data_IF_413235952837
#
_entry.id   IF_413235952837
#
_cell.length_a   1.000
_cell.length_b   1.000
_cell.length_c   1.000
_cell.angle_alpha   90.00
_cell.angle_beta   90.00
_cell.angle_gamma   90.00
#
_symmetry.space_group_name_H-M   'P 1'
#
loop_
_entity.id
_entity.type
_entity.pdbx_description
1 polymer ?
#
# COMPACT_ATOMS: atom_id res chain seq x y z
N UNK A 1 -31.67 4.28 -18.70
CA UNK A 1 -32.22 4.17 -17.48
C UNK A 1 -31.56 3.23 -16.66
N UNK A 2 -30.80 2.26 -16.80
CA UNK A 2 -29.74 1.45 -15.76
C UNK A 2 -28.40 1.42 -16.08
N UNK A 3 -27.64 2.83 -16.57
CA UNK A 3 -26.08 3.01 -16.33
C UNK A 3 -25.30 2.12 -15.13
N UNK A 4 -25.85 2.89 -13.84
CA UNK A 4 -25.31 2.53 -12.73
C UNK A 4 -25.16 1.31 -12.36
N UNK A 5 -26.18 0.12 -13.10
CA UNK A 5 -26.20 -1.40 -12.65
C UNK A 5 -25.78 -2.12 -13.63
N UNK A 6 -25.33 -1.06 -15.10
CA UNK A 6 -24.48 -1.61 -15.97
C UNK A 6 -23.18 -1.77 -15.59
N UNK A 7 -22.76 -0.61 -15.03
CA UNK A 7 -21.35 -0.05 -14.49
C UNK A 7 -20.54 -1.14 -13.16
N UNK A 8 -21.93 -1.40 -12.27
CA UNK A 8 -21.55 -2.16 -11.50
C UNK A 8 -21.30 -3.82 -11.91
N UNK A 9 -21.84 -4.08 -12.80
CA UNK A 9 -22.05 -5.73 -13.27
C UNK A 9 -20.69 -5.71 -13.86
N UNK A 10 -20.67 -4.81 -14.60
CA UNK A 10 -18.94 -5.18 -15.40
C UNK A 10 -17.73 -4.58 -14.78
N UNK A 11 -18.15 -4.45 -13.15
CA UNK A 11 -16.94 -4.12 -12.74
C UNK A 11 -17.07 -4.82 -11.07
N UNK A 12 -17.78 -6.42 -11.35
CA UNK A 12 -18.27 -7.17 -10.22
C UNK A 12 -17.14 -7.17 -9.48
N UNK A 13 -15.72 -8.02 -10.14
CA UNK A 13 -15.06 -8.30 -9.69
C UNK A 13 -14.37 -6.93 -8.19
N UNK A 14 -14.04 -6.61 -9.00
CA UNK A 14 -13.60 -5.21 -8.20
C UNK A 14 -14.42 -4.41 -6.78
N UNK A 15 -15.74 -4.74 -7.26
CA UNK A 15 -17.23 -4.42 -6.29
C UNK A 15 -17.23 -5.48 -5.10
N UNK A 16 -16.66 -6.33 -5.56
CA UNK A 16 -16.74 -7.68 -4.46
C UNK A 16 -15.59 -7.56 -3.82
N UNK A 17 -14.01 -7.26 -3.99
CA UNK A 17 -13.19 -6.82 -3.73
C UNK A 17 -13.30 -5.64 -2.13
N UNK A 18 -13.93 -4.32 -2.83
CA UNK A 18 -14.02 -3.54 -2.11
C UNK A 18 -15.31 -3.59 -1.09
N UNK A 19 -15.93 -5.04 -1.13
CA UNK A 19 -17.29 -4.86 -0.45
C UNK A 19 -16.40 -6.06 0.43
N UNK A 20 -15.76 -7.08 0.22
CA UNK A 20 -15.01 -7.74 1.41
C UNK A 20 -13.87 -7.07 2.52
N UNK A 21 -13.00 -5.55 1.86
CA UNK A 21 -12.20 -5.09 2.48
C UNK A 21 -13.43 -4.49 3.59
N UNK A 22 -14.12 -3.57 3.02
CA UNK A 22 -15.71 -2.69 3.87
C UNK A 22 -15.94 -3.97 4.63
N UNK A 23 -16.12 -5.32 4.74
CA UNK A 23 -16.51 -6.27 5.97
C UNK A 23 -15.14 -6.66 6.93
N UNK A 24 -14.15 -6.56 6.68
CA UNK A 24 -12.86 -6.19 7.28
C UNK A 24 -12.76 -5.24 7.81
N UNK A 25 -12.55 -4.01 7.62
CA UNK A 25 -12.06 -2.84 7.92
C UNK A 25 -13.00 -1.66 8.59
N UNK A 26 -14.57 -2.31 7.76
CA UNK A 26 -15.62 -1.74 8.40
C UNK A 26 -15.61 0.04 7.74
N UNK A 27 -14.57 0.42 6.84
CA UNK A 27 -14.15 1.98 6.33
C UNK A 27 -13.43 1.78 5.58
N UNK A 28 -13.16 2.75 4.98
CA UNK A 28 -12.38 3.04 3.46
C UNK A 28 -12.33 3.95 3.27
N UNK A 29 -11.19 4.74 2.80
CA UNK A 29 -11.13 5.96 2.33
C UNK A 29 -11.11 5.97 0.76
N UNK A 30 -10.59 7.41 -0.03
CA UNK A 30 -10.54 7.26 -1.33
C UNK A 30 -9.32 6.98 -1.76
N UNK A 31 -8.91 7.21 -1.28
CA UNK A 31 -6.98 6.21 -1.41
C UNK A 31 -7.16 5.23 -1.59
N UNK A 32 -7.73 4.61 -0.70
CA UNK A 32 -7.89 2.59 -0.46
C UNK A 32 -9.18 2.27 -1.61
N UNK A 33 -9.96 2.75 -1.79
CA UNK A 33 -10.98 2.49 -3.02
C UNK A 33 -10.17 2.62 -3.73
N UNK A 34 -9.74 3.69 -4.40
CA UNK A 34 -8.69 4.08 -5.78
C UNK A 34 -7.95 2.49 -5.79
N UNK A 35 -7.09 2.52 -4.70
CA UNK A 35 -6.09 1.36 -5.10
C UNK A 35 -6.61 -0.18 -5.24
N UNK A 36 -7.41 -0.43 -4.59
CA UNK A 36 -8.92 -1.82 -4.35
C UNK A 36 -8.87 -1.26 -6.17
N UNK A 37 -9.32 -0.71 -6.28
CA UNK A 37 -9.94 -0.57 -8.00
C UNK A 37 -9.22 -0.63 -8.92
N UNK A 38 -7.82 0.08 -9.03
CA UNK A 38 -6.66 -0.36 -10.18
C UNK A 38 -5.93 -1.58 -10.07
N UNK A 39 -5.74 -1.60 -8.42
CA UNK A 39 -4.86 -2.87 -8.39
C UNK A 39 -5.13 -3.74 -7.91
N UNK A 40 -6.68 -3.74 -7.26
CA UNK A 40 -7.29 -5.26 -6.91
C UNK A 40 -6.33 -5.36 -5.55
N UNK A 41 -5.57 -4.81 -4.86
CA UNK A 41 -4.66 -4.65 -3.44
C UNK A 41 -5.39 -3.58 -2.53
N UNK A 42 -5.80 -4.18 -1.24
CA UNK A 42 -5.36 -2.77 -0.16
C UNK A 42 -3.75 -2.11 -0.05
N UNK A 43 -3.82 -0.84 -0.62
CA UNK A 43 -2.60 -0.24 0.03
C UNK A 43 -2.26 -0.99 1.09
N UNK A 44 -0.55 -0.94 1.15
CA UNK A 44 0.05 -0.88 2.79
C UNK A 44 -0.55 -0.17 3.23
N UNK A 45 -0.15 0.04 5.19
CA UNK A 45 -0.55 0.68 5.36
C UNK A 45 -0.27 2.54 5.21
N UNK A 46 -1.11 3.53 5.35
CA UNK A 46 -0.81 4.91 5.36
C UNK A 46 0.03 5.31 5.87
N UNK A 47 0.63 4.77 6.83
CA UNK A 47 1.90 4.89 7.98
C UNK A 47 2.98 4.34 6.96
N UNK A 48 3.12 3.46 6.42
CA UNK A 48 4.02 2.49 5.49
C UNK A 48 4.96 3.23 4.15
N UNK A 49 3.80 4.49 3.80
CA UNK A 49 3.75 5.34 3.32
C UNK A 49 4.78 6.13 3.81
N UNK A 50 4.91 6.79 4.98
CA UNK A 50 6.11 7.37 5.63
C UNK A 50 7.44 6.82 5.49
N UNK A 51 7.33 5.03 5.87
CA UNK A 51 8.27 4.81 6.48
C UNK A 51 9.31 4.58 5.24
N UNK A 52 9.60 4.79 3.92
CA UNK A 52 10.40 4.75 3.01
C UNK A 52 10.98 6.38 3.23
N UNK A 53 10.94 7.11 4.18
CA UNK A 53 11.24 8.94 4.16
C UNK A 53 11.83 8.85 5.43
N UNK A 54 12.01 7.24 6.01
CA UNK A 54 13.56 7.59 7.48
C UNK A 54 14.70 7.98 7.00
N UNK A 55 14.98 9.57 6.79
CA UNK A 55 16.32 10.03 7.13
C UNK A 55 16.91 9.41 7.92
N UNK A 56 17.68 8.93 7.46
CA UNK A 56 18.97 7.60 8.63
C UNK A 56 19.59 8.84 9.38
N UNK A 57 19.71 8.20 10.43
CA UNK A 57 20.39 8.88 11.56
C UNK A 57 21.99 8.55 10.98
N UNK A 58 22.92 10.09 11.84
CA UNK A 58 24.34 9.42 11.74
C UNK A 58 24.62 8.49 12.33
N UNK A 59 24.45 7.85 13.29
CA UNK A 59 24.52 6.20 14.16
C UNK A 59 24.41 5.67 13.19
N UNK A 60 23.38 5.33 12.41
CA UNK A 60 22.77 4.25 11.54
C UNK A 60 23.96 4.49 10.24
N UNK A 61 23.93 5.79 9.38
CA UNK A 61 24.92 5.95 8.66
C UNK A 61 26.60 5.31 8.73
N UNK A 62 26.67 6.16 9.98
CA UNK A 62 27.99 5.34 10.72
C UNK A 62 28.38 3.70 10.64
N UNK A 63 27.64 2.77 10.89
CA UNK A 63 27.29 1.85 11.44
C UNK A 63 27.64 0.71 10.27
N UNK A 64 26.68 1.20 9.21
CA UNK A 64 26.24 0.65 7.93
C UNK A 64 27.84 1.01 6.97
N UNK A 65 28.37 2.05 7.05
CA UNK A 65 29.50 2.69 6.47
C UNK A 65 30.93 1.77 7.09
N UNK A 66 30.93 1.49 8.22
CA UNK A 66 31.64 0.53 9.17
C UNK A 66 31.27 -1.01 8.56
N UNK A 67 30.10 -1.52 8.38
CA UNK A 67 29.91 -2.85 7.86
C UNK A 67 30.29 -3.14 6.71
N UNK A 68 30.10 -2.31 5.98
CA UNK A 68 30.60 -2.23 4.46
C UNK A 68 31.92 -2.43 4.42
N UNK A 69 33.10 -1.54 5.28
CA UNK A 69 34.36 -1.67 4.85
C UNK A 69 34.85 -3.02 5.75
N UNK A 70 34.28 -3.48 6.78
CA UNK A 70 34.73 -4.86 7.10
C UNK A 70 34.26 -6.08 6.44
N UNK A 71 33.52 -6.60 5.52
CA UNK A 71 32.89 -6.85 4.29
C UNK A 71 34.01 -7.22 3.18
N UNK A 72 34.86 -5.55 2.76
CA UNK A 72 35.62 -5.84 1.88
C UNK A 72 37.23 -6.20 2.27
N UNK A 73 37.55 -6.92 3.29
CA UNK A 73 38.47 -6.89 3.27
C UNK A 73 39.05 -8.81 3.31
N UNK A 74 37.85 -9.76 3.44
CA UNK A 74 38.61 -10.79 2.98
C UNK A 74 38.35 -11.27 1.60
#
# INVERSE_FOLDING_TARGET
RNQAADIIKENRETHKLIAEALLKYETLDAAQIKSIYETGKMPNNPEDDDKEVHALSYDEIKDKMTESETESAD
#
